data_IF_522757924867
#
_entry.id   IF_522757924867
#
_cell.length_a   1.000
_cell.length_b   1.000
_cell.length_c   1.000
_cell.angle_alpha   90.00
_cell.angle_beta   90.00
_cell.angle_gamma   90.00
#
_symmetry.space_group_name_H-M   'P 1'
#
loop_
_entity.id
_entity.type
_entity.pdbx_description
1 polymer ?
#
# COMPACT_ATOMS: atom_id res chain seq x y z
N UNK A 1 10.72 -16.96 -2.42
CA UNK A 1 10.18 -15.80 -3.00
C UNK A 1 10.84 -14.04 -2.74
N UNK A 2 11.37 -13.50 -4.08
CA UNK A 2 12.63 -12.80 -3.56
C UNK A 2 11.96 -11.18 -3.49
N UNK A 3 12.12 -10.66 -1.95
CA UNK A 3 11.77 -9.29 -1.82
C UNK A 3 13.59 -8.12 -1.46
N UNK A 4 12.97 -6.72 -2.13
CA UNK A 4 13.76 -6.00 -2.04
C UNK A 4 13.75 -4.69 -1.04
N UNK A 5 12.23 -4.72 -0.73
CA UNK A 5 11.56 -4.21 0.29
C UNK A 5 10.41 -4.73 1.49
N UNK A 6 9.84 -3.70 2.06
CA UNK A 6 9.05 -4.40 2.96
C UNK A 6 7.12 -3.72 2.76
N UNK A 7 7.54 -3.08 1.46
CA UNK A 7 6.20 -2.52 1.13
C UNK A 7 5.68 -3.18 -0.33
N UNK A 8 4.08 -2.59 -0.24
CA UNK A 8 3.67 -2.93 -1.55
C UNK A 8 4.54 -2.85 -2.84
N UNK A 9 4.40 -4.04 -3.97
CA UNK A 9 5.19 -3.54 -5.02
C UNK A 9 6.40 -3.92 -4.70
N UNK A 10 6.64 -4.32 -3.54
CA UNK A 10 8.54 -4.42 -3.51
C UNK A 10 8.93 -6.25 -3.23
N UNK A 11 8.09 -7.11 -4.24
CA UNK A 11 8.34 -8.45 -4.15
C UNK A 11 7.79 -8.38 -5.37
N UNK A 12 8.86 -10.13 -5.77
CA UNK A 12 8.35 -10.72 -6.98
C UNK A 12 7.12 -11.20 -7.15
N UNK A 13 6.62 -11.59 -5.85
CA UNK A 13 4.90 -12.33 -5.74
C UNK A 13 3.76 -10.89 -6.50
N UNK A 14 4.29 -9.51 -5.89
CA UNK A 14 3.72 -8.29 -6.24
C UNK A 14 3.49 -8.40 -7.49
N UNK A 15 4.33 -8.78 -8.14
CA UNK A 15 4.62 -8.33 -9.84
C UNK A 15 3.76 -9.59 -10.21
N UNK A 16 3.90 -10.79 -10.05
CA UNK A 16 3.42 -11.67 -10.24
C UNK A 16 1.80 -12.00 -10.27
N UNK A 17 1.51 -11.24 -9.47
CA UNK A 17 0.01 -11.18 -8.91
C UNK A 17 -0.51 -10.11 -9.76
N UNK A 18 0.24 -9.09 -10.13
CA UNK A 18 -0.14 -8.24 -11.17
C UNK A 18 -0.18 -8.22 -12.30
N UNK A 19 1.12 -9.35 -12.67
CA UNK A 19 0.65 -9.86 -13.91
C UNK A 19 -0.11 -10.78 -14.38
N UNK A 20 -0.95 -11.42 -13.32
CA UNK A 20 -2.09 -12.58 -13.25
C UNK A 20 -3.23 -11.25 -13.56
N UNK A 21 -3.16 -10.22 -12.74
CA UNK A 21 -4.39 -9.38 -12.76
C UNK A 21 -4.20 -8.53 -14.07
N UNK A 22 -3.60 -8.37 -15.15
CA UNK A 22 -3.60 -7.88 -16.05
C UNK A 22 -4.15 -8.62 -16.71
N UNK A 23 -3.58 -9.76 -17.20
CA UNK A 23 -4.12 -11.16 -17.76
C UNK A 23 -5.87 -11.34 -17.42
N UNK A 24 -5.94 -11.23 -16.39
CA UNK A 24 -7.03 -11.58 -16.21
C UNK A 24 -8.35 -10.60 -16.79
N UNK A 25 -8.09 -9.20 -16.70
CA UNK A 25 -8.64 -7.78 -17.03
C UNK A 25 -8.46 -7.66 -18.50
N UNK A 26 -7.39 -8.05 -19.16
CA UNK A 26 -7.25 -7.87 -20.35
C UNK A 26 -7.20 -6.67 -20.99
N UNK A 27 -6.13 -6.12 -19.75
CA UNK A 27 -5.32 -4.61 -20.12
C UNK A 27 -3.92 -4.48 -19.21
N UNK A 28 -3.21 -3.67 -19.48
CA UNK A 28 -2.40 -3.24 -18.97
C UNK A 28 -2.16 -2.77 -17.38
N UNK A 29 -2.05 -3.35 -16.23
CA UNK A 29 -2.41 -2.70 -14.87
C UNK A 29 -1.39 -1.72 -14.13
N UNK A 30 0.15 -2.43 -14.71
CA UNK A 30 1.45 -1.72 -13.81
C UNK A 30 2.09 -1.03 -14.93
N UNK A 31 2.23 -1.23 -15.94
CA UNK A 31 2.82 -0.19 -16.98
C UNK A 31 2.16 0.28 -18.22
N UNK A 32 0.84 0.60 -18.20
CA UNK A 32 0.06 0.99 -19.50
C UNK A 32 0.90 1.70 -20.41
N UNK A 33 1.37 0.98 -21.82
CA UNK A 33 2.18 1.58 -22.59
C UNK A 33 0.99 2.84 -22.98
N UNK A 34 1.73 3.85 -23.44
CA UNK A 34 1.11 5.26 -23.86
C UNK A 34 0.13 5.96 -23.22
N UNK A 35 -0.29 7.40 -23.19
CA UNK A 35 -1.33 7.70 -22.54
C UNK A 35 -2.37 7.19 -23.37
N UNK A 36 -3.27 6.82 -24.12
CA UNK A 36 -4.05 6.45 -24.71
C UNK A 36 -4.37 5.05 -23.70
N UNK A 37 -3.49 4.16 -24.36
CA UNK A 37 -3.85 2.71 -23.62
C UNK A 37 -3.77 3.09 -21.66
N UNK A 38 -3.45 3.76 -21.29
CA UNK A 38 -3.73 4.10 -19.90
C UNK A 38 -5.59 4.58 -19.92
N UNK A 39 -5.68 5.50 -20.87
CA UNK A 39 -6.78 6.18 -20.73
C UNK A 39 -7.79 5.20 -20.87
N UNK A 40 -8.18 3.93 -22.17
CA UNK A 40 -8.67 2.67 -22.26
C UNK A 40 -8.88 2.23 -20.98
N UNK A 41 -7.46 1.69 -20.32
CA UNK A 41 -7.63 0.40 -19.24
C UNK A 41 -8.33 1.30 -18.23
N UNK A 42 -8.11 2.57 -17.83
CA UNK A 42 -9.02 3.06 -16.67
C UNK A 42 -10.37 3.37 -17.03
N UNK A 43 -10.85 3.61 -17.99
CA UNK A 43 -12.33 3.74 -18.71
C UNK A 43 -12.52 2.01 -18.58
N UNK A 44 -11.95 1.16 -18.83
CA UNK A 44 -12.81 -0.19 -18.79
C UNK A 44 -12.65 -0.63 -17.32
N UNK A 45 -12.10 -0.38 -15.98
CA UNK A 45 -11.81 -0.58 -15.02
C UNK A 45 -13.39 -0.10 -14.34
N UNK A 46 -13.55 1.43 -14.71
CA UNK A 46 -14.82 2.52 -14.47
C UNK A 46 -16.38 2.05 -14.59
N UNK A 47 -16.20 1.28 -16.16
CA UNK A 47 -17.10 0.76 -16.73
C UNK A 47 -17.77 -1.04 -16.19
N UNK A 48 -17.33 -0.93 -15.07
CA UNK A 48 -17.75 -2.27 -14.15
C UNK A 48 -16.80 -3.41 -14.38
N UNK A 49 -15.58 -3.46 -14.83
CA UNK A 49 -14.57 -4.48 -14.44
C UNK A 49 -14.17 -4.36 -13.61
N UNK A 50 -14.01 -3.08 -12.90
CA UNK A 50 -13.58 -3.73 -11.58
C UNK A 50 -13.90 -4.33 -11.31
N UNK A 51 -15.16 -4.03 -10.37
CA UNK A 51 -16.27 -4.21 -9.81
C UNK A 51 -16.35 -5.84 -9.96
N UNK A 52 -16.74 -5.87 -11.31
CA UNK A 52 -16.81 -7.71 -11.56
C UNK A 52 -15.79 -8.42 -11.24
N UNK A 53 -14.08 -8.32 -11.74
CA UNK A 53 -13.29 -8.65 -11.43
C UNK A 53 -12.95 -8.77 -9.60
N UNK A 54 -12.85 -7.44 -9.01
CA UNK A 54 -13.12 -8.08 -7.48
C UNK A 54 -13.61 -8.57 -6.92
N UNK A 55 -15.49 -8.82 -7.56
CA UNK A 55 -16.31 -9.83 -7.03
C UNK A 55 -16.20 -11.34 -7.34
N UNK A 56 -15.69 -11.49 -8.40
CA UNK A 56 -15.06 -12.99 -8.80
C UNK A 56 -13.65 -13.26 -7.63
N UNK A 57 -13.04 -12.45 -7.67
CA UNK A 57 -11.36 -12.81 -7.00
C UNK A 57 -12.22 -13.13 -5.48
N UNK A 58 -13.33 -12.58 -5.01
CA UNK A 58 -13.31 -12.42 -3.89
C UNK A 58 -14.78 -13.84 -3.01
N UNK A 59 -14.95 -14.35 -4.89
CA UNK A 59 -16.11 -15.42 -4.43
C UNK A 59 -15.28 -16.86 -3.57
N UNK A 60 -16.21 -17.37 -3.23
CA UNK A 60 -15.93 -18.75 -2.45
C UNK A 60 -15.15 -20.01 -3.21
N UNK A 61 -15.35 -19.57 -4.66
CA UNK A 61 -14.90 -20.91 -5.18
C UNK A 61 -13.50 -20.55 -6.31
N UNK A 62 -13.32 -19.19 -5.90
CA UNK A 62 -11.97 -18.70 -6.99
C UNK A 62 -10.79 -19.21 -6.57
N UNK A 63 -10.07 -19.58 -7.66
CA UNK A 63 -8.98 -20.27 -7.65
C UNK A 63 -7.91 -19.42 -7.99
N UNK A 64 -6.84 -18.91 -7.36
CA UNK A 64 -5.38 -18.13 -7.98
C UNK A 64 -4.77 -19.16 -9.30
N UNK A 65 -4.29 -18.22 -10.15
CA UNK A 65 -3.24 -18.99 -10.69
C UNK A 65 -2.25 -19.52 -10.44
N UNK A 66 -1.75 -19.43 -9.17
CA UNK A 66 -0.67 -19.47 -8.24
C UNK A 66 -1.27 -20.48 -7.02
N UNK A 67 -1.27 -21.51 -6.38
CA UNK A 67 -2.11 -21.80 -5.01
C UNK A 67 -1.28 -21.38 -4.18
N UNK A 68 -0.35 -20.57 -3.92
CA UNK A 68 0.45 -19.85 -2.97
C UNK A 68 -0.03 -18.42 -2.69
N UNK A 69 -0.68 -17.41 -3.64
CA UNK A 69 -1.73 -16.37 -3.46
C UNK A 69 -2.53 -16.66 -3.21
N UNK A 70 -2.83 -15.90 -1.78
CA UNK A 70 -3.83 -15.89 -0.63
C UNK A 70 -4.88 -14.78 -1.90
N UNK A 71 -5.90 -15.33 -1.93
CA UNK A 71 -7.28 -13.95 -3.05
C UNK A 71 -7.70 -13.11 -1.87
N UNK A 72 -7.11 -12.77 -0.94
CA UNK A 72 -7.30 -11.46 0.17
C UNK A 72 -6.26 -10.54 -0.57
N UNK A 73 -4.70 -11.12 -0.49
CA UNK A 73 -3.45 -10.13 -1.16
C UNK A 73 -3.76 -10.10 -2.66
N UNK A 74 -4.23 -10.62 -3.59
CA UNK A 74 -4.69 -10.74 -4.97
C UNK A 74 -5.82 -9.39 -4.97
N UNK A 75 -6.64 -9.77 -4.07
CA UNK A 75 -8.05 -8.41 -3.97
C UNK A 75 -6.96 -7.05 -3.12
N UNK A 76 -6.63 -7.45 -2.67
CA UNK A 76 -5.93 -6.17 -2.11
C UNK A 76 -4.72 -5.43 -3.35
N UNK A 77 -4.10 -6.38 -3.79
CA UNK A 77 -3.16 -5.76 -5.18
C UNK A 77 -3.98 -5.06 -6.27
N UNK A 78 -4.71 -5.92 -6.56
CA UNK A 78 -5.90 -5.44 -7.43
C UNK A 78 -6.38 -3.83 -7.71
N UNK A 79 -6.73 -3.64 -6.24
CA UNK A 79 -7.40 -2.64 -5.60
C UNK A 79 -6.28 -1.74 -5.66
N UNK A 80 -4.99 -2.08 -5.02
CA UNK A 80 -3.97 -0.34 -4.95
C UNK A 80 -3.58 -0.17 -6.55
N UNK A 81 -3.27 -1.13 -7.49
CA UNK A 81 -3.43 -1.65 -8.82
C UNK A 81 -4.41 -0.04 -9.51
N UNK A 82 -5.60 -0.91 -8.91
CA UNK A 82 -6.77 0.29 -9.70
C UNK A 82 -6.63 2.17 -8.80
N UNK A 83 -6.46 2.31 -7.31
CA UNK A 83 -5.88 3.53 -7.13
C UNK A 83 -4.49 3.98 -7.84
N UNK A 84 -3.49 3.47 -7.99
CA UNK A 84 -2.60 3.51 -8.65
C UNK A 84 -2.82 4.58 -10.36
N UNK A 85 -3.82 3.57 -10.59
CA UNK A 85 -4.46 4.33 -12.27
C UNK A 85 -5.74 5.27 -11.95
N UNK A 86 -6.14 5.66 -10.63
CA UNK A 86 -6.91 6.69 -10.95
C UNK A 86 -8.57 6.26 -10.95
N UNK A 87 -8.74 4.93 -10.67
CA UNK A 87 -10.31 3.78 -10.56
C UNK A 87 -11.25 4.38 -9.82
N UNK A 88 -11.77 5.13 -9.97
CA UNK A 88 -13.32 5.24 -9.36
C UNK A 88 -13.69 4.04 -8.37
N UNK A 89 -13.48 4.01 -6.68
CA UNK A 89 -13.62 2.75 -6.18
C UNK A 89 -14.96 2.88 -5.73
N UNK A 90 -16.56 2.15 -5.43
CA UNK A 90 -17.25 2.02 -4.79
C UNK A 90 -16.86 1.96 -3.18
N UNK A 91 -17.47 2.62 -2.49
CA UNK A 91 -17.03 2.60 -1.04
C UNK A 91 -17.02 1.35 -0.43
N UNK A 92 -17.80 0.54 -1.05
CA UNK A 92 -18.18 -0.93 -0.41
C UNK A 92 -17.02 -1.83 -0.63
N UNK A 93 -15.89 -1.36 -1.73
CA UNK A 93 -14.85 -2.26 -1.82
C UNK A 93 -13.73 -1.57 -0.84
N UNK A 94 -13.63 -0.62 -0.80
CA UNK A 94 -12.94 0.49 0.11
C UNK A 94 -13.24 -0.05 1.68
N UNK A 95 -14.25 0.32 2.66
CA UNK A 95 -14.58 -0.58 3.68
C UNK A 95 -14.03 -2.20 3.67
N UNK A 96 -14.12 -3.10 2.85
CA UNK A 96 -14.13 -4.74 2.87
C UNK A 96 -12.25 -4.46 2.40
N UNK A 97 -11.47 -4.11 2.06
CA UNK A 97 -10.18 -3.86 2.20
C UNK A 97 -9.47 -3.69 3.83
N UNK A 98 -10.36 -2.64 4.31
CA UNK A 98 -9.89 -2.36 5.68
C UNK A 98 -9.79 -3.89 6.55
N UNK A 99 -11.00 -4.63 6.25
CA UNK A 99 -11.10 -6.04 6.70
C UNK A 99 -10.11 -6.97 6.21
N UNK A 100 -9.29 -6.79 5.19
CA UNK A 100 -8.47 -7.66 4.82
C UNK A 100 -6.89 -7.36 5.04
N UNK A 101 -6.98 -6.05 5.39
CA UNK A 101 -5.75 -5.40 5.77
C UNK A 101 -4.59 -6.29 6.57
N UNK A 102 -5.44 -7.26 7.74
CA UNK A 102 -4.73 -8.21 8.76
C UNK A 102 -3.72 -9.21 8.17
N UNK A 103 -4.30 -9.51 6.93
CA UNK A 103 -3.78 -10.67 5.71
C UNK A 103 -2.49 -10.17 5.01
N UNK A 104 -1.98 -9.00 5.07
CA UNK A 104 -0.34 -8.56 4.44
C UNK A 104 0.36 -8.37 5.91
N UNK A 105 1.46 -9.50 5.32
CA UNK A 105 2.46 -10.18 6.19
C UNK A 105 3.55 -9.11 6.53
N UNK A 106 3.41 -8.05 6.35
CA UNK A 106 4.38 -6.99 7.11
C UNK A 106 3.61 -5.87 7.21
N UNK A 107 4.01 -5.19 8.59
CA UNK A 107 3.22 -3.78 8.99
C UNK A 107 3.29 -2.65 8.49
N UNK A 108 4.83 -2.25 7.06
CA UNK A 108 4.75 -1.28 6.18
C UNK A 108 3.60 -1.53 5.25
N UNK A 109 3.81 -2.81 4.60
CA UNK A 109 2.45 -3.10 3.56
C UNK A 109 0.65 -2.79 4.20
N UNK A 110 0.45 -2.75 5.46
CA UNK A 110 -0.70 -2.44 6.39
C UNK A 110 -1.06 -1.05 6.39
N UNK A 111 -0.07 -0.33 6.65
CA UNK A 111 0.05 0.93 6.85
C UNK A 111 0.12 1.61 5.68
N UNK A 112 0.59 1.46 4.31
CA UNK A 112 0.60 1.83 2.92
C UNK A 112 -1.07 1.67 2.78
N UNK A 113 -1.66 0.11 3.08
CA UNK A 113 -3.18 0.28 2.95
C UNK A 113 -4.00 0.97 3.50
N UNK A 114 -3.86 1.17 4.83
CA UNK A 114 -4.90 2.28 5.64
C UNK A 114 -4.58 3.32 5.03
N UNK A 115 -3.33 3.92 4.62
CA UNK A 115 -3.29 4.72 4.46
C UNK A 115 -4.02 5.64 2.68
N UNK A 116 -3.82 4.82 1.58
CA UNK A 116 -4.11 4.65 0.75
C UNK A 116 -5.99 4.88 1.07
N UNK A 117 -6.13 3.60 1.95
CA UNK A 117 -7.54 4.01 2.27
C UNK A 117 -8.53 5.10 2.89
N UNK A 118 -7.27 5.80 3.76
CA UNK A 118 -7.67 7.43 3.98
C UNK A 118 -7.39 8.67 3.54
N UNK A 119 -6.51 8.56 2.34
CA UNK A 119 -6.24 9.45 1.62
C UNK A 119 -6.47 9.49 -0.22
N UNK A 120 -6.52 8.58 -0.18
CA UNK A 120 -7.31 8.20 -1.79
C UNK A 120 -8.29 9.06 -2.14
N UNK A 121 -8.39 10.13 -2.91
CA UNK A 121 -9.69 10.70 -2.96
C UNK A 121 -10.72 10.15 -3.99
N UNK A 122 -10.14 9.21 -4.70
CA UNK A 122 -11.27 8.39 -5.28
C UNK A 122 -12.15 9.64 -6.46
N UNK A 123 -11.28 10.14 -7.13
CA UNK A 123 -12.45 11.47 -7.91
C UNK A 123 -11.55 11.28 -9.38
N UNK A 124 -10.42 10.43 -9.83
CA UNK A 124 -10.09 10.39 -11.09
C UNK A 124 -8.52 10.82 -10.66
N UNK A 125 -8.02 11.10 -9.39
CA UNK A 125 -6.48 11.53 -9.09
C UNK A 125 -5.30 9.63 -8.75
N UNK A 126 -4.27 9.86 -9.40
CA UNK A 126 -3.96 8.19 -9.12
C UNK A 126 -3.65 8.70 -7.83
N UNK A 127 -3.23 7.64 -7.45
CA UNK A 127 -2.55 7.21 -5.87
C UNK A 127 -1.06 6.91 -6.50
N UNK A 128 0.23 7.35 -5.54
CA UNK A 128 0.97 7.13 -5.81
C UNK A 128 1.72 6.02 -4.39
N UNK A 129 1.74 5.05 -4.23
CA UNK A 129 2.38 4.10 -3.27
C UNK A 129 3.76 4.09 -2.49
N UNK A 130 4.21 5.48 -2.80
CA UNK A 130 5.63 5.52 -2.16
C UNK A 130 6.74 4.42 -2.35
N UNK A 131 6.25 3.05 -2.97
CA UNK A 131 7.02 2.07 -3.14
C UNK A 131 8.53 2.19 -3.74
N UNK A 132 9.35 1.76 -3.74
CA UNK A 132 10.29 1.66 -4.93
C UNK A 132 10.72 0.52 -5.91
N UNK A 133 10.65 0.60 -6.79
CA UNK A 133 10.55 -0.49 -7.67
C UNK A 133 12.13 -1.42 -8.13
N UNK A 134 12.23 -2.60 -8.26
CA UNK A 134 13.66 -3.35 -7.59
C UNK A 134 14.82 -2.77 -8.47
N UNK A 135 14.72 -2.06 -9.69
CA UNK A 135 15.87 -1.20 -10.03
C UNK A 135 16.32 0.04 -9.12
N UNK A 136 15.19 1.08 -8.60
CA UNK A 136 15.51 2.17 -7.94
C UNK A 136 16.13 2.07 -6.27
N UNK A 137 15.70 0.65 -5.45
CA UNK A 137 16.31 0.02 -4.46
C UNK A 137 17.74 -0.19 -5.00
N UNK A 138 17.77 -0.82 -5.74
CA UNK A 138 19.39 -1.45 -6.26
C UNK A 138 20.13 -0.11 -6.40
N UNK A 139 19.49 0.35 -7.28
CA UNK A 139 20.39 2.07 -7.33
C UNK A 139 20.89 3.22 -5.78
N UNK A 140 19.85 3.10 -5.41
CA UNK A 140 20.29 3.45 -3.87
C UNK A 140 20.97 2.90 -3.36
N UNK A 141 20.67 1.38 -3.50
CA UNK A 141 22.00 0.55 -2.42
C UNK A 141 22.97 1.11 -2.70
N UNK A 142 23.72 1.10 -3.38
CA UNK A 142 25.07 1.42 -4.41
C UNK A 142 25.57 2.78 -3.88
N UNK A 143 24.57 3.67 -4.25
CA UNK A 143 25.01 5.41 -3.84
C UNK A 143 24.80 5.79 -2.97
N UNK A 144 24.34 5.02 -1.91
CA UNK A 144 23.41 5.27 -0.70
C UNK A 144 22.32 6.15 -0.01
N UNK A 145 22.08 6.47 0.73
CA UNK A 145 20.13 6.96 0.77
C UNK A 145 20.26 8.56 0.60
N UNK A 146 19.41 9.10 0.20
CA UNK A 146 19.53 10.79 -0.14
C UNK A 146 18.03 10.73 0.94
N UNK A 147 17.85 12.12 0.73
CA UNK A 147 16.41 12.78 1.79
C UNK A 147 15.29 12.57 1.12
N UNK A 148 15.52 12.77 -0.12
CA UNK A 148 13.98 13.03 -1.41
C UNK A 148 14.35 11.61 -2.33
N UNK A 149 14.51 10.16 -2.18
CA UNK A 149 14.59 9.44 -2.70
C UNK A 149 13.12 8.49 -1.89
N UNK A 150 12.24 8.62 -3.01
CA UNK A 150 11.22 7.80 -2.71
C UNK A 150 11.57 6.33 -2.17
N UNK A 151 10.75 5.84 -1.16
CA UNK A 151 11.13 4.85 -0.31
C UNK A 151 12.53 4.16 0.20
N UNK A 152 13.74 5.50 0.33
CA UNK A 152 14.81 4.81 0.72
C UNK A 152 15.03 4.45 2.36
N UNK A 153 14.31 5.35 3.32
CA UNK A 153 13.91 5.23 4.42
C UNK A 153 12.86 4.99 4.93
N UNK A 154 12.07 5.03 4.03
CA UNK A 154 10.11 4.50 3.98
C UNK A 154 9.85 6.31 5.09
N UNK A 155 11.01 7.07 5.29
CA UNK A 155 10.81 8.65 5.76
C UNK A 155 10.47 9.42 4.58
N UNK A 156 10.54 9.31 3.54
CA UNK A 156 9.76 9.93 2.46
C UNK A 156 9.15 9.61 1.45
N UNK A 157 7.71 9.78 1.68
CA UNK A 157 6.11 9.24 1.37
C UNK A 157 6.22 7.66 1.00
N UNK A 158 7.11 7.40 1.87
CA UNK A 158 6.78 5.77 2.07
C UNK A 158 5.63 4.95 2.50
N UNK A 159 4.69 5.88 2.41
CA UNK A 159 3.08 5.39 2.70
C UNK A 159 2.07 5.56 1.55
N UNK A 160 2.62 6.76 0.70
CA UNK A 160 1.61 6.53 -0.39
C UNK A 160 1.00 8.10 -0.14
N UNK A 161 0.71 8.90 -1.44
CA UNK A 161 -0.14 10.07 -1.68
C UNK A 161 -0.54 9.99 -2.90
N UNK A 162 -1.43 11.28 -2.77
CA UNK A 162 -2.37 11.57 -4.23
C UNK A 162 -1.21 12.18 -5.23
N UNK A 163 -1.72 11.86 -6.53
CA UNK A 163 -0.55 12.63 -7.43
C UNK A 163 -0.18 14.16 -7.85
N UNK A 164 -1.37 14.60 -7.51
CA UNK A 164 -1.73 16.03 -7.36
C UNK A 164 -1.02 16.53 -6.29
N UNK A 165 -0.83 15.75 -5.40
CA UNK A 165 -0.21 16.82 -3.99
C UNK A 165 1.47 16.52 -3.95
N UNK A 166 1.55 17.38 -2.60
CA UNK A 166 3.49 17.43 -2.15
C UNK A 166 3.72 16.13 -1.59
N UNK A 167 4.47 15.17 -1.81
CA UNK A 167 4.70 14.17 -0.22
C UNK A 167 4.80 14.88 0.76
N UNK A 168 4.03 14.18 1.61
CA UNK A 168 4.17 14.54 3.22
C UNK A 168 5.31 14.39 4.02
N UNK A 169 6.29 15.29 4.48
CA UNK A 169 7.33 14.61 4.77
C UNK A 169 7.05 14.35 5.72
N UNK A 170 6.14 14.39 6.91
CA UNK A 170 5.73 13.70 8.17
C UNK A 170 4.90 12.51 7.69
N UNK A 171 6.32 11.15 8.31
CA UNK A 171 5.80 10.02 8.23
C UNK A 171 4.74 9.87 9.52
N UNK A 172 3.74 9.70 9.05
CA UNK A 172 2.81 8.10 10.04
C UNK A 172 1.49 8.54 10.07
N UNK A 173 0.64 7.63 8.66
CA UNK A 173 -0.58 7.46 9.06
C UNK A 173 -1.34 7.99 10.68
N UNK A 174 -2.41 8.95 10.12
CA UNK A 174 -2.86 9.47 11.98
C UNK A 174 -3.94 8.17 12.23
N UNK A 175 -4.12 7.47 11.31
CA UNK A 175 -5.44 6.67 10.93
C UNK A 175 -5.20 5.61 12.40
N UNK A 176 -6.13 5.33 13.31
CA UNK A 176 -6.56 4.50 13.84
C UNK A 176 -6.04 3.15 13.72
N UNK A 177 -5.24 1.68 13.65
CA UNK A 177 -5.02 0.59 13.14
C UNK A 177 -6.00 -0.42 13.70
N UNK A 178 -6.82 -0.08 14.65
CA UNK A 178 -8.47 -0.55 15.03
C UNK A 178 -9.46 -0.04 14.54
N UNK A 179 -9.54 0.95 14.36
CA UNK A 179 -11.75 1.71 14.14
C UNK A 179 -11.35 2.65 12.67
N UNK A 180 -10.10 3.47 12.48
CA UNK A 180 -9.50 3.67 11.50
C UNK A 180 -10.53 5.53 11.95
N UNK A 181 -10.38 5.61 13.00
CA UNK A 181 -10.78 7.15 13.55
C UNK A 181 -9.21 7.67 12.81
N UNK A 182 -9.13 9.22 12.77
CA UNK A 182 -8.29 9.90 12.01
C UNK A 182 -7.56 10.64 13.27
N UNK A 183 -6.43 11.37 12.85
CA UNK A 183 -6.17 12.54 13.43
C UNK A 183 -5.51 11.67 15.36
N UNK A 184 -4.95 10.23 15.39
CA UNK A 184 -4.67 9.78 16.49
C UNK A 184 -3.05 9.97 16.78
N UNK A 185 -2.92 10.04 17.96
CA UNK A 185 -1.73 10.21 18.38
C UNK A 185 -0.88 9.26 19.31
N UNK A 186 -1.82 8.23 19.98
CA UNK A 186 -1.39 7.16 20.73
C UNK A 186 -0.61 6.23 19.95
N UNK A 187 1.19 5.77 19.73
CA UNK A 187 1.64 4.95 19.09
C UNK A 187 2.06 3.54 19.92
N UNK A 188 1.90 2.40 19.23
CA UNK A 188 2.78 1.32 19.51
C UNK A 188 4.17 1.72 20.29
N UNK A 189 4.02 1.23 21.75
CA UNK A 189 5.49 1.21 22.23
C UNK A 189 6.82 0.91 21.83
N UNK A 190 6.66 -0.62 20.97
CA UNK A 190 7.71 -1.04 20.30
C UNK A 190 7.88 -0.81 19.07
N UNK A 191 6.72 -0.78 18.21
CA UNK A 191 7.48 -0.62 16.64
C UNK A 191 7.38 1.09 16.75
N UNK A 192 6.72 1.91 17.08
CA UNK A 192 6.34 3.37 16.80
C UNK A 192 5.59 3.81 15.68
N UNK A 193 5.68 2.57 15.16
CA UNK A 193 4.49 3.01 13.53
C UNK A 193 3.21 2.94 13.46
N UNK A 194 2.62 1.82 14.39
CA UNK A 194 1.02 1.67 14.36
C UNK A 194 0.37 2.76 15.21
N UNK A 195 -0.74 3.20 15.04
CA UNK A 195 -1.32 4.19 16.02
C UNK A 195 -2.70 3.45 16.05
N UNK A 196 -3.24 4.17 17.59
CA UNK A 196 -4.35 3.79 17.63
C UNK A 196 -5.15 5.08 18.88
N UNK A 197 -6.15 5.60 18.65
CA UNK A 197 -7.11 5.94 19.45
C UNK A 197 -6.71 6.13 21.03
N UNK A 198 -6.83 5.65 21.26
CA UNK A 198 -6.51 4.65 22.93
C UNK A 198 -5.78 3.45 23.31
N UNK A 199 -5.84 2.70 24.57
CA UNK A 199 -5.48 1.49 25.04
C UNK A 199 -6.23 0.35 24.84
N UNK A 200 -7.49 1.25 24.62
CA UNK A 200 -8.88 -0.27 24.07
C UNK A 200 -8.26 -0.29 22.40
N UNK A 201 -8.42 0.13 21.51
CA UNK A 201 -7.94 -0.21 20.57
C UNK A 201 -6.87 -0.66 20.01
N UNK A 202 -5.72 -0.35 21.24
CA UNK A 202 -4.39 -0.49 21.07
C UNK A 202 -4.63 -2.16 21.26
N UNK A 203 -5.05 -2.51 22.52
CA UNK A 203 -5.45 -3.95 23.18
C UNK A 203 -6.29 -5.15 21.93
N UNK A 204 -7.46 -4.14 21.45
CA UNK A 204 -8.15 -5.01 20.23
C UNK A 204 -7.49 -5.23 19.19
N UNK A 205 -6.84 -4.35 18.51
CA UNK A 205 -5.70 -4.96 17.63
C UNK A 205 -5.02 -5.65 17.60
N UNK A 206 -4.41 -5.71 18.93
CA UNK A 206 -2.98 -6.41 19.30
C UNK A 206 -2.76 -8.09 19.01
N UNK A 207 -3.73 -8.55 18.71
CA UNK A 207 -3.66 -10.54 18.77
C UNK A 207 -3.51 -10.54 17.25
N UNK A 208 -4.05 -9.16 16.50
CA UNK A 208 -3.56 -9.28 14.48
C UNK A 208 -1.91 -8.59 14.71
N UNK A 209 -1.78 -7.05 14.94
CA UNK A 209 -0.75 -6.49 15.12
C UNK A 209 0.57 -7.10 15.60
N UNK A 210 0.70 -7.90 16.73
CA UNK A 210 1.59 -8.36 17.85
C UNK A 210 2.71 -9.72 16.27
N UNK A 211 1.61 -10.07 15.08
CA UNK A 211 2.25 -11.04 14.02
C UNK A 211 3.24 -9.73 13.26
N UNK A 212 3.18 -8.66 12.80
CA UNK A 212 3.83 -8.13 12.25
C UNK A 212 5.05 -6.85 13.08
N UNK A 213 4.24 -6.78 14.01
CA UNK A 213 4.94 -5.64 14.89
C UNK A 213 6.49 -6.00 15.42
N UNK A 214 7.54 -5.17 14.83
CA UNK A 214 9.34 -5.17 15.20
C UNK A 214 9.67 -3.90 15.63
N UNK A 215 10.56 -4.04 16.51
CA UNK A 215 11.02 -3.27 17.32
C UNK A 215 11.39 -2.44 16.38
N UNK A 216 11.19 -0.64 17.16
CA UNK A 216 11.85 0.38 16.05
C UNK A 216 13.40 0.32 16.05
N UNK A 217 14.36 -0.12 16.90
CA UNK A 217 15.90 -0.24 16.93
C UNK A 217 16.43 -0.90 15.43
N UNK A 218 15.32 -1.61 15.07
CA UNK A 218 15.86 -2.09 13.27
C UNK A 218 15.61 -0.88 12.50
N UNK A 219 15.06 0.02 12.53
CA UNK A 219 15.22 1.34 12.12
C UNK A 219 15.92 2.37 12.81
N UNK A 220 17.27 2.13 12.55
CA UNK A 220 18.20 2.94 13.00
C UNK A 220 18.00 4.38 12.72
N UNK A 221 17.96 5.71 13.66
CA UNK A 221 17.99 6.34 14.21
C UNK A 221 18.20 7.62 12.58
N UNK A 222 17.27 8.54 12.59
CA UNK A 222 17.48 9.54 12.76
C UNK A 222 18.75 10.62 12.72
N UNK A 223 19.96 10.56 12.27
CA UNK A 223 20.62 11.47 12.44
C UNK A 223 20.12 12.98 12.25
N UNK A 224 19.60 13.42 13.05
CA UNK A 224 18.90 15.01 13.42
C UNK A 224 20.58 15.57 13.26
N UNK A 225 20.19 15.99 11.91
CA UNK A 225 21.04 17.21 11.46
C UNK A 225 20.13 18.14 11.76
N UNK A 226 20.99 18.85 13.02
CA UNK A 226 20.98 20.21 13.33
C UNK A 226 21.44 20.92 12.53
N UNK A 227 20.60 21.98 11.67
CA UNK A 227 20.54 22.99 11.27
C UNK A 227 21.38 23.68 11.94
N UNK A 228 22.71 24.10 12.11
CA UNK A 228 22.97 25.42 12.55
C UNK A 228 23.23 26.02 11.13
N UNK A 229 23.07 27.35 11.86
CA UNK A 229 22.51 28.69 10.57
C UNK A 229 23.78 28.78 9.59
#
# INVERSE_FOLDING_TARGET
MVAWGKGLMQSDDDYDIANDLSDMCDCDLIYPTEDEGRSETIKKLNDGLFSQKLEKILAADFRPATSYHKRERIAIIFTMLAMELGVIIEPRYLRMLKVLRPMLPTLEQQLQLVTALDEYKNDGTPWETGSKGLIDTKKSAERGPNKFDLGDEFWFSGLGFSSDEVPASEMVSKVCMNCGERDVDLRCSRCKMARYCDANCQRAEWPLHKKVCQPREGVRRCVSYIVHP
#
